data_IF_196600294800
#
_entry.id   IF_196600294800
#
_cell.length_a   1.000
_cell.length_b   1.000
_cell.length_c   1.000
_cell.angle_alpha   90.00
_cell.angle_beta   90.00
_cell.angle_gamma   90.00
#
_symmetry.space_group_name_H-M   'P 1'
#
loop_
_entity.id
_entity.type
_entity.pdbx_description
1 polymer ?
#
# COMPACT_ATOMS: atom_id res chain seq x y z
N UNK A 1 40.67 48.15 7.99
CA UNK A 1 39.55 46.50 8.04
C UNK A 1 38.49 46.06 7.81
N UNK A 2 37.92 47.00 6.98
CA UNK A 2 36.72 46.16 6.49
C UNK A 2 36.99 45.34 5.04
N UNK A 3 38.03 45.01 4.53
CA UNK A 3 38.16 44.06 3.58
C UNK A 3 38.20 43.28 3.95
N UNK A 4 37.68 42.77 4.81
CA UNK A 4 38.07 40.81 4.91
C UNK A 4 36.24 40.43 5.50
N UNK A 5 35.16 40.75 5.00
CA UNK A 5 34.03 40.58 5.20
C UNK A 5 33.40 40.46 4.05
N UNK A 6 34.17 40.97 3.21
CA UNK A 6 33.57 40.65 1.98
C UNK A 6 34.26 39.40 1.21
N UNK A 7 35.24 38.26 1.85
CA UNK A 7 35.95 37.00 0.83
C UNK A 7 34.96 36.53 0.53
N UNK A 8 34.44 36.57 -1.08
CA UNK A 8 33.60 35.70 -1.43
C UNK A 8 34.58 34.25 -1.06
N UNK A 9 34.26 33.37 0.21
CA UNK A 9 34.90 32.07 0.08
C UNK A 9 33.91 31.73 -1.41
N UNK A 10 34.56 31.24 -2.66
CA UNK A 10 33.98 30.24 -2.98
C UNK A 10 33.40 28.75 -2.17
N UNK A 11 31.98 28.49 -1.52
CA UNK A 11 31.57 27.65 -1.02
C UNK A 11 32.13 26.37 -2.37
N UNK A 12 33.10 26.03 -2.11
CA UNK A 12 32.83 24.62 -3.06
C UNK A 12 32.58 23.52 -1.75
N UNK A 13 31.30 22.55 -2.48
CA UNK A 13 30.40 21.46 -1.73
C UNK A 13 31.70 20.51 -1.21
N UNK A 14 32.61 19.96 -0.42
CA UNK A 14 32.88 19.27 0.49
C UNK A 14 33.01 17.87 0.17
N UNK A 15 31.84 17.59 -0.97
CA UNK A 15 31.46 16.77 -0.89
C UNK A 15 31.40 15.88 -2.98
N UNK A 16 32.51 15.93 -3.50
CA UNK A 16 32.43 15.53 -4.76
C UNK A 16 31.40 14.05 -4.76
N UNK A 17 30.92 13.68 -5.96
CA UNK A 17 30.16 12.35 -6.21
C UNK A 17 31.46 11.01 -6.25
N UNK A 18 32.39 11.85 -6.95
CA UNK A 18 33.78 10.19 -6.60
C UNK A 18 34.28 10.82 -4.65
N UNK A 19 33.67 11.19 -3.99
CA UNK A 19 34.04 10.61 -2.47
C UNK A 19 32.88 9.88 -1.63
N UNK A 20 31.44 10.51 -2.56
CA UNK A 20 30.62 9.31 -2.28
C UNK A 20 30.94 7.61 -2.55
N UNK A 21 31.16 7.48 -3.42
CA UNK A 21 31.35 6.40 -4.68
C UNK A 21 32.78 6.17 -4.23
N UNK A 22 33.93 6.76 -3.36
CA UNK A 22 34.75 5.61 -2.74
C UNK A 22 34.33 5.47 -1.47
N UNK A 23 33.30 5.97 -0.27
CA UNK A 23 33.36 5.52 0.67
C UNK A 23 32.07 4.08 0.46
N UNK A 24 31.96 3.41 -0.93
CA UNK A 24 31.02 2.60 -1.09
C UNK A 24 29.97 3.08 -0.40
N UNK A 25 29.39 3.94 -0.42
CA UNK A 25 27.96 4.24 -0.17
C UNK A 25 27.05 4.24 -1.23
N UNK A 26 26.99 4.05 -2.20
CA UNK A 26 26.45 4.08 -3.58
C UNK A 26 25.45 3.58 -3.17
N UNK A 27 24.17 3.71 -3.46
CA UNK A 27 22.77 3.13 -3.54
C UNK A 27 21.70 3.48 -2.13
N UNK A 28 22.25 4.01 -0.95
CA UNK A 28 21.53 4.53 0.23
C UNK A 28 20.56 5.66 -0.28
N UNK A 29 19.14 5.44 -0.35
CA UNK A 29 18.21 6.69 -0.64
C UNK A 29 18.49 7.31 1.26
N UNK A 30 19.40 8.40 1.26
CA UNK A 30 19.80 8.56 2.61
C UNK A 30 18.62 9.54 2.82
N UNK A 31 17.74 9.40 4.06
CA UNK A 31 16.74 10.33 4.79
C UNK A 31 17.44 11.43 4.98
N UNK A 32 16.77 12.59 5.66
CA UNK A 32 17.40 13.75 6.47
C UNK A 32 17.85 13.28 8.11
N UNK A 33 17.48 11.93 8.30
CA UNK A 33 18.12 11.43 9.52
C UNK A 33 19.28 10.58 8.91
N UNK A 34 19.88 10.27 8.07
CA UNK A 34 20.36 9.42 7.34
C UNK A 34 20.10 7.98 7.70
N UNK A 35 19.10 7.07 8.27
CA UNK A 35 18.65 6.06 7.93
C UNK A 35 17.16 5.43 7.10
N UNK A 36 17.68 4.27 6.62
CA UNK A 36 16.40 4.19 5.70
C UNK A 36 15.72 3.19 6.50
N UNK A 37 14.04 3.40 6.23
CA UNK A 37 13.41 2.70 7.29
C UNK A 37 12.48 2.43 6.30
N UNK A 38 12.30 0.92 6.73
CA UNK A 38 11.52 -0.13 6.17
C UNK A 38 10.08 -0.65 6.93
N UNK A 39 9.62 -1.05 6.32
CA UNK A 39 8.46 -1.46 6.92
C UNK A 39 8.60 -2.07 8.49
N UNK A 40 9.36 -3.57 7.77
CA UNK A 40 10.16 -4.34 9.11
C UNK A 40 10.85 -3.18 10.27
N UNK A 41 11.38 -2.31 9.77
CA UNK A 41 12.26 -1.92 10.91
C UNK A 41 11.14 -0.75 12.02
N UNK A 42 10.16 -0.13 10.66
CA UNK A 42 8.76 0.37 11.92
C UNK A 42 8.39 -0.53 12.65
N UNK A 43 8.35 -1.62 12.32
CA UNK A 43 7.43 -2.65 12.93
C UNK A 43 7.76 -3.06 14.69
N UNK A 44 9.32 -3.12 14.31
CA UNK A 44 10.21 -3.26 15.80
C UNK A 44 10.16 -2.55 16.64
N UNK A 45 9.70 -1.13 16.24
CA UNK A 45 9.06 0.10 17.42
C UNK A 45 7.93 -0.43 17.45
N UNK A 46 8.08 -0.81 18.86
CA UNK A 46 6.68 -1.16 20.06
C UNK A 46 5.41 -0.09 19.85
N UNK A 47 5.81 1.39 19.88
CA UNK A 47 4.28 1.86 20.32
C UNK A 47 3.77 2.43 18.51
N UNK A 48 5.00 1.59 17.27
CA UNK A 48 3.89 1.85 15.75
C UNK A 48 3.63 0.75 15.76
N UNK A 49 4.29 -0.76 16.31
CA UNK A 49 3.32 -1.91 16.45
C UNK A 49 2.11 -1.94 17.35
N UNK A 50 1.92 -1.44 18.49
CA UNK A 50 0.93 -1.66 19.39
C UNK A 50 -0.52 -0.57 18.43
N UNK A 51 -0.04 0.40 17.73
CA UNK A 51 -1.12 1.44 17.37
C UNK A 51 -1.70 0.62 16.03
N UNK A 52 -0.92 0.38 14.65
CA UNK A 52 -0.91 -0.50 13.74
C UNK A 52 -1.80 -1.49 14.32
N UNK A 53 -1.73 -2.50 15.07
CA UNK A 53 -2.58 -3.58 15.51
C UNK A 53 -3.68 -3.54 16.42
N UNK A 54 -3.55 -2.14 17.10
CA UNK A 54 -4.90 -1.83 18.00
C UNK A 54 -6.36 -1.12 16.88
N UNK A 55 -5.69 -0.66 15.78
CA UNK A 55 -6.88 0.01 14.47
C UNK A 55 -7.07 -0.92 13.76
N UNK A 56 -5.76 -2.09 13.66
CA UNK A 56 -6.67 -3.14 12.47
C UNK A 56 -7.98 -4.61 13.61
N UNK A 57 -7.34 -4.28 14.97
CA UNK A 57 -8.45 -5.21 15.56
C UNK A 57 -9.92 -4.76 15.76
N UNK A 58 -9.72 -2.93 16.07
CA UNK A 58 -10.81 -2.44 16.31
C UNK A 58 -11.58 -2.87 14.93
N UNK A 59 -11.14 -2.31 13.32
CA UNK A 59 -12.17 -2.25 12.57
C UNK A 59 -12.17 -3.58 11.92
N UNK A 60 -11.56 -4.80 12.36
CA UNK A 60 -12.01 -5.65 11.75
C UNK A 60 -12.73 -6.53 12.31
N UNK A 61 -13.19 -6.05 13.75
CA UNK A 61 -14.47 -6.87 14.48
C UNK A 61 -15.96 -6.24 14.02
N UNK A 62 -15.72 -4.81 13.30
CA UNK A 62 -16.95 -4.20 12.90
C UNK A 62 -18.10 -5.42 12.42
N UNK A 63 -19.54 -5.59 12.51
CA UNK A 63 -20.01 -5.93 11.38
C UNK A 63 -20.41 -5.58 9.97
N UNK A 64 -20.53 -6.40 9.10
CA UNK A 64 -20.43 -5.99 7.79
C UNK A 64 -21.68 -6.78 7.11
N UNK A 65 -22.54 -6.25 6.23
CA UNK A 65 -23.36 -7.12 6.23
C UNK A 65 -24.05 -6.67 4.36
N UNK A 66 -24.49 -7.37 3.47
CA UNK A 66 -24.71 -7.36 2.46
C UNK A 66 -25.77 -6.76 2.32
N UNK A 67 -26.53 -5.76 0.90
CA UNK A 67 -27.69 -5.25 0.86
C UNK A 67 -27.46 -4.94 -0.30
N UNK A 68 -28.82 -5.15 -1.48
CA UNK A 68 -29.34 -5.03 -2.97
C UNK A 68 -30.53 -3.44 -2.82
N UNK A 69 -30.64 -3.08 -3.66
CA UNK A 69 -31.70 -2.28 -3.56
C UNK A 69 -32.84 -2.94 -4.97
N UNK A 70 -34.00 -2.77 -4.02
CA UNK A 70 -35.11 -3.29 -5.14
C UNK A 70 -36.33 -2.25 -5.17
N UNK A 71 -36.87 -2.03 -5.98
CA UNK A 71 -37.45 -0.74 -6.42
C UNK A 71 -37.31 0.07 -5.53
N UNK A 72 -36.13 0.99 -5.37
CA UNK A 72 -35.81 2.01 -4.48
C UNK A 72 -35.60 1.58 -3.00
N UNK A 73 -35.87 0.25 -2.39
CA UNK A 73 -35.80 -0.06 -0.95
C UNK A 73 -34.82 -0.75 -1.03
N UNK A 74 -34.11 -0.63 0.27
CA UNK A 74 -33.02 -1.58 0.76
C UNK A 74 -33.12 -2.62 1.41
N UNK A 75 -32.67 -3.56 0.84
CA UNK A 75 -32.91 -5.63 1.65
C UNK A 75 -31.67 -5.76 1.69
N UNK A 76 -31.94 -7.14 2.85
CA UNK A 76 -30.61 -7.89 2.94
C UNK A 76 -30.55 -8.56 1.84
N UNK A 77 -29.29 -8.74 1.23
CA UNK A 77 -28.42 -9.83 0.22
C UNK A 77 -28.96 -11.31 0.65
N UNK A 78 -29.57 -11.77 0.21
CA UNK A 78 -29.68 -13.55 0.86
C UNK A 78 -29.75 -13.95 -0.57
N UNK A 79 -29.30 -15.59 -0.56
CA UNK A 79 -27.50 -15.75 0.88
C UNK A 79 -26.94 -15.11 0.86
N UNK A 80 -26.35 -14.80 1.94
CA UNK A 80 -25.22 -13.90 1.89
C UNK A 80 -23.93 -14.72 1.33
N UNK A 81 -23.28 -13.79 0.60
CA UNK A 81 -21.89 -14.31 -0.04
C UNK A 81 -21.06 -15.11 0.73
N UNK A 82 -20.25 -16.29 0.40
CA UNK A 82 -19.17 -16.57 1.06
C UNK A 82 -17.94 -15.38 1.53
N UNK A 83 -17.78 -15.17 0.33
CA UNK A 83 -16.42 -14.39 0.06
C UNK A 83 -16.61 -13.37 1.53
N UNK A 84 -17.43 -13.04 1.64
CA UNK A 84 -18.21 -11.82 2.91
C UNK A 84 -17.92 -12.43 4.51
N UNK A 85 -17.52 -13.65 4.31
CA UNK A 85 -17.76 -14.39 5.42
C UNK A 85 -16.10 -14.78 5.69
N UNK A 86 -15.59 -16.14 4.46
CA UNK A 86 -14.61 -15.97 4.32
C UNK A 86 -13.93 -15.73 2.67
N UNK A 87 -13.01 -14.48 2.90
CA UNK A 87 -12.98 -14.01 1.81
C UNK A 87 -11.84 -14.85 0.74
N UNK A 88 -11.08 -15.78 1.82
CA UNK A 88 -10.34 -16.74 1.57
C UNK A 88 -9.97 -17.92 2.08
N UNK A 89 -9.83 -19.08 0.59
CA UNK A 89 -9.47 -20.57 1.79
C UNK A 89 -8.50 -20.22 3.29
N UNK A 90 -8.80 -20.78 4.02
CA UNK A 90 -8.55 -20.75 5.81
C UNK A 90 -8.27 -19.19 5.89
N UNK A 91 -8.80 -18.38 5.52
CA UNK A 91 -8.51 -16.83 6.15
C UNK A 91 -9.84 -16.33 6.47
N UNK A 92 -9.97 -16.28 8.04
CA UNK A 92 -11.00 -15.41 8.01
C UNK A 92 -11.54 -14.26 7.58
N UNK A 93 -13.01 -13.43 8.00
CA UNK A 93 -12.82 -12.13 7.03
C UNK A 93 -12.23 -10.83 8.42
N UNK A 94 -11.93 -11.45 9.64
CA UNK A 94 -11.40 -10.87 10.69
C UNK A 94 -9.70 -10.58 9.73
N UNK A 95 -9.11 -11.57 9.68
CA UNK A 95 -7.53 -11.86 9.31
C UNK A 95 -7.41 -10.88 7.63
N UNK A 96 -8.90 -11.23 7.23
CA UNK A 96 -8.24 -10.35 5.54
C UNK A 96 -8.24 -8.87 6.00
N UNK A 97 -9.56 -8.54 6.82
CA UNK A 97 -9.34 -6.81 6.90
C UNK A 97 -8.35 -6.77 7.45
N UNK A 98 -7.87 -7.49 8.30
CA UNK A 98 -6.40 -6.93 9.00
C UNK A 98 -5.04 -6.93 8.11
N UNK A 99 -5.42 -7.81 7.29
CA UNK A 99 -4.30 -7.72 5.94
C UNK A 99 -4.44 -6.24 5.08
N UNK A 100 -5.99 -6.02 4.74
CA UNK A 100 -5.57 -5.05 4.21
C UNK A 100 -5.38 -3.52 5.22
N UNK A 101 -5.92 -3.46 6.37
CA UNK A 101 -5.52 -2.65 7.33
C UNK A 101 -3.81 -2.32 7.41
N UNK A 102 -3.09 -3.47 7.56
CA UNK A 102 -1.79 -3.30 7.58
C UNK A 102 -1.12 -2.66 6.62
N UNK A 103 -1.38 -3.34 5.65
CA UNK A 103 -1.03 -2.97 4.09
C UNK A 103 -1.20 -1.60 3.94
N UNK A 104 -2.56 -0.63 4.32
CA UNK A 104 -3.27 0.35 4.07
C UNK A 104 -2.03 1.71 4.98
N UNK A 105 -2.00 1.50 6.53
CA UNK A 105 -1.53 1.61 7.43
C UNK A 105 0.29 1.95 7.15
N UNK A 106 0.63 0.91 6.34
CA UNK A 106 2.56 0.48 6.58
C UNK A 106 2.85 1.43 5.27
N UNK A 107 2.42 0.91 3.88
CA UNK A 107 2.50 1.51 2.80
C UNK A 107 1.62 1.99 1.99
N UNK A 108 0.48 2.48 2.88
CA UNK A 108 -0.37 3.34 2.25
C UNK A 108 -1.18 3.20 1.31
N UNK A 109 -1.07 2.11 0.62
CA UNK A 109 -2.19 1.52 0.20
C UNK A 109 -2.33 -0.24 0.14
N UNK A 110 -3.92 -0.86 -0.07
CA UNK A 110 -3.94 -2.08 -0.01
C UNK A 110 -4.43 -2.63 -1.85
N UNK A 111 -3.83 -3.44 -1.99
CA UNK A 111 -4.38 -4.07 -3.22
C UNK A 111 -4.92 -5.57 -2.90
N UNK A 112 -6.10 -5.76 -3.00
CA UNK A 112 -7.29 -6.81 -2.99
C UNK A 112 -7.54 -7.42 -4.10
N UNK A 113 -7.15 -8.82 -5.05
CA UNK A 113 -7.50 -9.13 -5.96
C UNK A 113 -8.89 -9.86 -5.94
N UNK A 114 -9.74 -9.87 -6.66
CA UNK A 114 -10.77 -10.60 -7.20
C UNK A 114 -11.10 -11.39 -7.26
N UNK A 115 -10.78 -12.71 -7.48
CA UNK A 115 -11.02 -13.90 -7.82
C UNK A 115 -12.38 -14.35 -8.16
N UNK A 116 -12.61 -14.18 -9.35
CA UNK A 116 -13.51 -15.01 -10.19
C UNK A 116 -13.85 -15.95 -10.82
N UNK A 117 -14.87 -16.72 -10.72
CA UNK A 117 -15.60 -17.23 -11.59
C UNK A 117 -16.93 -17.77 -12.21
N UNK A 118 -17.27 -18.54 -13.18
CA UNK A 118 -18.43 -18.51 -13.73
C UNK A 118 -19.96 -18.03 -13.45
N UNK A 119 -19.61 -17.92 -11.81
CA UNK A 119 -21.16 -18.25 -10.94
C UNK A 119 -20.91 -16.63 -10.04
N UNK A 120 -19.51 -15.84 -10.14
CA UNK A 120 -19.11 -14.83 -10.13
C UNK A 120 -17.95 -14.39 -9.22
N UNK A 121 -18.21 -13.79 -7.97
CA UNK A 121 -16.95 -13.60 -7.50
C UNK A 121 -16.60 -14.87 -6.22
N UNK A 122 -15.60 -15.56 -6.57
CA UNK A 122 -15.30 -16.76 -5.37
C UNK A 122 -14.34 -16.48 -4.63
N UNK A 123 -14.31 -15.53 -4.68
CA UNK A 123 -13.21 -14.37 -3.19
C UNK A 123 -11.99 -13.54 -3.40
N UNK A 124 -11.27 -13.04 -2.09
CA UNK A 124 -11.01 -12.13 -1.84
C UNK A 124 -9.52 -12.45 -1.42
N UNK A 125 -8.56 -12.36 -2.26
CA UNK A 125 -6.60 -12.52 -1.67
C UNK A 125 -6.19 -11.28 -1.42
N UNK A 126 -5.67 -10.78 -0.34
CA UNK A 126 -4.66 -9.79 -0.26
C UNK A 126 -3.74 -9.96 -0.82
N UNK A 127 -2.84 -8.85 -1.60
CA UNK A 127 -1.54 -8.67 -2.68
C UNK A 127 -0.74 -8.29 -1.43
N UNK A 128 0.61 -8.41 -1.75
CA UNK A 128 1.47 -7.31 -1.09
C UNK A 128 1.98 -6.33 -1.50
N UNK A 129 1.55 -5.50 -1.10
CA UNK A 129 1.95 -3.51 -1.58
C UNK A 129 3.42 -3.98 -3.10
N UNK A 130 4.06 -3.88 -1.85
CA UNK A 130 5.85 -4.20 -2.77
C UNK A 130 5.65 -5.32 -3.88
N UNK A 131 4.85 -6.16 -3.94
CA UNK A 131 5.12 -6.48 -5.63
C UNK A 131 4.21 -6.26 -6.34
N UNK A 132 3.20 -5.24 -6.15
CA UNK A 132 2.35 -4.74 -7.38
C UNK A 132 2.66 -3.52 -7.87
N UNK A 133 2.83 -3.48 -8.94
CA UNK A 133 3.37 -2.15 -10.02
C UNK A 133 1.93 -1.78 -10.41
N UNK A 134 1.36 -0.43 -10.07
CA UNK A 134 0.21 -0.02 -11.03
C UNK A 134 0.36 0.54 -12.18
N UNK A 135 0.31 0.36 -13.15
CA UNK A 135 0.37 1.21 -14.57
C UNK A 135 -0.61 1.22 -15.69
N UNK A 136 -0.40 1.93 -16.45
CA UNK A 136 -1.59 2.64 -17.65
C UNK A 136 -1.32 1.56 -18.93
N UNK A 137 -2.45 0.86 -19.38
CA UNK A 137 -2.39 0.33 -20.66
C UNK A 137 -2.22 1.20 -21.55
N UNK A 138 -2.52 1.50 -22.76
CA UNK A 138 -2.76 1.66 -24.08
C UNK A 138 -3.83 2.68 -23.99
N UNK A 139 -4.88 2.28 -23.58
CA UNK A 139 -6.14 2.88 -23.70
C UNK A 139 -6.47 3.40 -22.19
N UNK A 140 -5.14 3.96 -21.69
CA UNK A 140 -5.02 5.12 -20.20
C UNK A 140 -5.66 4.17 -19.47
N UNK A 141 -6.11 3.34 -19.22
CA UNK A 141 -6.66 2.36 -17.91
C UNK A 141 -5.86 1.52 -16.88
N UNK A 142 -6.66 1.71 -16.05
CA UNK A 142 -5.25 1.08 -15.17
C UNK A 142 -5.03 -0.18 -14.81
N UNK A 143 -4.04 -0.86 -15.10
CA UNK A 143 -3.49 -2.36 -14.92
C UNK A 143 -2.61 -2.46 -13.81
N UNK A 144 -2.24 -3.36 -13.16
CA UNK A 144 -1.63 -4.13 -11.95
C UNK A 144 -0.73 -4.94 -12.10
N UNK A 145 0.34 -4.71 -12.06
CA UNK A 145 1.14 -5.96 -12.47
C UNK A 145 1.56 -6.75 -10.90
N UNK A 146 1.54 -7.86 -10.88
CA UNK A 146 2.01 -8.76 -9.41
C UNK A 146 2.98 -9.49 -9.83
N UNK A 147 4.07 -9.20 -9.28
CA UNK A 147 5.30 -10.04 -9.26
C UNK A 147 5.92 -9.96 -10.41
N UNK A 148 5.75 -9.01 -10.98
CA UNK A 148 6.37 -8.51 -12.53
C UNK A 148 5.77 -9.79 -13.66
N UNK A 149 5.36 -10.52 -13.44
CA UNK A 149 4.40 -12.15 -14.07
C UNK A 149 2.71 -12.20 -14.64
N UNK A 150 1.90 -11.70 -13.47
CA UNK A 150 0.62 -11.60 -13.61
C UNK A 150 -0.04 -9.95 -13.74
N UNK A 151 -0.46 -9.99 -15.30
CA UNK A 151 -1.64 -8.24 -15.22
C UNK A 151 -2.71 -8.68 -14.66
N UNK A 152 -3.22 -8.07 -13.80
CA UNK A 152 -4.39 -8.24 -13.20
C UNK A 152 -4.99 -7.08 -13.68
N UNK A 153 -6.65 -6.53 -14.01
CA UNK A 153 -6.99 -6.02 -14.98
C UNK A 153 -7.60 -4.93 -13.44
N UNK A 154 -8.43 -3.77 -13.94
CA UNK A 154 -8.90 -2.66 -12.98
C UNK A 154 -10.33 -3.49 -12.47
N UNK A 155 -10.64 -4.20 -13.33
CA UNK A 155 -11.89 -4.79 -12.78
C UNK A 155 -12.14 -5.65 -11.62
N UNK A 156 -11.40 -6.50 -11.37
CA UNK A 156 -10.21 -7.20 -10.32
C UNK A 156 -9.47 -7.24 -9.64
N UNK A 157 -9.60 -5.69 -9.47
CA UNK A 157 -8.70 -5.53 -8.10
C UNK A 157 -8.84 -4.44 -7.91
N UNK A 158 -9.15 -4.33 -6.25
CA UNK A 158 -9.57 -3.53 -5.13
C UNK A 158 -8.45 -3.00 -4.91
N UNK A 159 -8.03 -1.38 -5.30
CA UNK A 159 -6.96 -0.98 -5.01
C UNK A 159 -7.37 0.53 -4.17
N UNK A 160 -7.41 0.11 -2.77
CA UNK A 160 -7.67 1.30 -1.44
C UNK A 160 -5.82 2.02 -1.94
N UNK A 161 -6.24 3.27 -1.30
CA UNK A 161 -4.97 4.47 -1.04
C UNK A 161 -5.74 5.45 -0.60
N UNK A 162 -4.20 5.72 0.76
CA UNK A 162 -4.67 6.48 1.80
C UNK A 162 -4.65 8.31 1.52
N UNK A 163 -3.39 8.65 0.20
CA UNK A 163 -3.29 9.59 -0.27
C UNK A 163 -2.75 9.45 -1.55
N UNK A 164 -3.16 10.32 -2.35
CA UNK A 164 -2.71 10.36 -4.02
C UNK A 164 -1.97 11.20 -4.41
N UNK A 165 -0.70 11.49 -4.89
CA UNK A 165 -0.29 12.72 -5.15
C UNK A 165 -0.94 12.74 -6.49
N UNK A 166 -1.10 14.45 -6.77
CA UNK A 166 -1.20 14.89 -8.34
C UNK A 166 0.13 14.16 -9.38
N UNK A 167 -0.65 13.23 -10.06
CA UNK A 167 0.25 13.29 -11.42
C UNK A 167 0.80 11.61 -11.10
N UNK A 168 0.57 11.03 -9.80
CA UNK A 168 0.74 9.71 -9.15
C UNK A 168 -0.23 8.80 -10.68
N UNK A 169 -0.13 8.14 -11.52
CA UNK A 169 -1.05 7.89 -12.53
C UNK A 169 -1.44 8.13 -13.82
#
# INVERSE_FOLDING_TARGET
MLSRLFTQGTEERAISFQSLFAAGDAFQFTTNSGTVVTQEDSLKIGTVYACVRLIADSISTLPVDTYIRVDGDRRPYRPRPEWVDMPEIGVSRTDHFQQVLVSMLLNGNSFTRIIRDDAGVAGLAVLNPLKVEVKRDESRRLIYVYDNQYIIQHEDMIHLSELRLPGDL
#
